data_IF_151388637656
#
_entry.id   IF_151388637656
#
_cell.length_a   1.000
_cell.length_b   1.000
_cell.length_c   1.000
_cell.angle_alpha   90.00
_cell.angle_beta   90.00
_cell.angle_gamma   90.00
#
_symmetry.space_group_name_H-M   'P 1'
#
loop_
_entity.id
_entity.type
_entity.pdbx_description
1 polymer ?
#
# COMPACT_ATOMS: atom_id res chain seq x y z
N UNK A 1 8.51 -11.27 -14.53
CA UNK A 1 7.44 -12.00 -14.08
C UNK A 1 6.77 -11.83 -12.87
N UNK A 2 7.57 -11.61 -12.01
CA UNK A 2 6.94 -11.19 -10.60
C UNK A 2 6.15 -10.34 -10.30
N UNK A 3 7.03 -8.65 -11.09
CA UNK A 3 5.63 -7.98 -10.82
C UNK A 3 4.18 -8.28 -11.34
N UNK A 4 4.11 -9.21 -12.18
CA UNK A 4 2.62 -9.33 -12.61
C UNK A 4 1.63 -9.91 -11.79
N UNK A 5 2.54 -10.80 -11.26
CA UNK A 5 1.39 -12.03 -9.71
C UNK A 5 1.20 -10.97 -8.61
N UNK A 6 2.18 -10.16 -8.65
CA UNK A 6 1.58 -9.14 -7.25
C UNK A 6 0.65 -8.37 -7.67
N UNK A 7 0.54 -7.78 -8.75
CA UNK A 7 -0.52 -6.82 -9.67
C UNK A 7 -2.03 -7.47 -9.51
N UNK A 8 -1.96 -8.94 -9.39
CA UNK A 8 -3.09 -9.92 -8.38
C UNK A 8 -3.92 -10.01 -7.24
N UNK A 9 -5.11 -9.49 -7.11
CA UNK A 9 -5.31 -9.26 -5.54
C UNK A 9 -4.71 -10.72 -5.29
N UNK A 10 -5.27 -11.98 -5.76
CA UNK A 10 -4.93 -13.52 -5.82
C UNK A 10 -3.53 -13.82 -5.69
N UNK A 11 -2.65 -13.35 -6.09
CA UNK A 11 -0.97 -13.67 -6.00
C UNK A 11 -0.72 -12.70 -4.51
N UNK A 12 -1.32 -11.50 -4.15
CA UNK A 12 -0.73 -10.81 -3.40
C UNK A 12 -1.45 -11.21 -2.08
N UNK A 13 -2.47 -11.97 -1.87
CA UNK A 13 -2.73 -12.77 -0.77
C UNK A 13 -2.25 -14.47 -0.76
N UNK A 14 -1.98 -14.63 -2.09
CA UNK A 14 -0.81 -16.09 -2.11
C UNK A 14 0.61 -15.60 -1.34
N UNK A 15 1.02 -14.49 -1.80
CA UNK A 15 2.39 -13.88 -1.39
C UNK A 15 2.49 -13.71 0.31
N UNK A 16 1.38 -13.18 0.91
CA UNK A 16 1.14 -12.83 2.29
C UNK A 16 0.81 -14.51 3.51
N UNK A 17 0.14 -15.38 2.15
CA UNK A 17 -0.10 -16.43 3.02
C UNK A 17 1.36 -17.40 3.34
N UNK A 18 2.00 -17.56 1.87
CA UNK A 18 3.35 -17.78 1.49
C UNK A 18 4.75 -17.40 2.93
N UNK A 19 4.12 -16.18 2.64
CA UNK A 19 5.22 -15.27 4.04
C UNK A 19 4.74 -15.71 5.35
N UNK A 20 3.49 -16.26 5.54
CA UNK A 20 3.36 -16.45 7.36
C UNK A 20 3.23 -18.01 7.15
N UNK A 21 3.33 -19.03 6.42
CA UNK A 21 3.50 -20.10 6.49
C UNK A 21 5.38 -20.58 6.48
N UNK A 22 6.22 -19.18 5.59
CA UNK A 22 7.37 -19.43 5.40
C UNK A 22 7.41 -19.26 7.17
N UNK A 23 7.19 -18.03 7.91
CA UNK A 23 7.31 -17.81 9.43
C UNK A 23 7.12 -18.79 10.21
N UNK A 24 6.01 -19.86 10.28
CA UNK A 24 5.71 -21.04 11.03
C UNK A 24 6.59 -21.81 10.83
N UNK A 25 6.91 -22.20 9.89
CA UNK A 25 8.39 -22.83 9.44
C UNK A 25 9.78 -22.23 10.16
N UNK A 26 9.79 -21.18 9.92
CA UNK A 26 11.24 -20.95 10.64
C UNK A 26 11.18 -20.58 12.06
N UNK A 27 9.52 -20.30 12.64
CA UNK A 27 9.54 -20.11 13.92
C UNK A 27 9.72 -21.59 14.77
N UNK A 28 8.85 -22.71 14.40
CA UNK A 28 9.36 -24.36 14.31
C UNK A 28 10.74 -24.74 14.48
N UNK A 29 11.67 -24.26 13.20
CA UNK A 29 13.02 -24.59 13.48
C UNK A 29 13.79 -24.11 14.35
N UNK A 30 13.64 -22.59 14.41
CA UNK A 30 14.76 -21.59 15.00
C UNK A 30 14.42 -21.10 16.52
N UNK A 31 13.34 -22.18 16.75
CA UNK A 31 12.72 -21.27 18.17
C UNK A 31 14.04 -21.95 19.20
N UNK A 32 14.33 -23.30 19.72
CA UNK A 32 15.17 -23.55 20.24
C UNK A 32 16.42 -22.76 20.27
N UNK A 33 16.78 -21.85 19.32
CA UNK A 33 18.15 -21.14 18.99
C UNK A 33 18.08 -20.00 19.64
N UNK A 34 16.76 -19.51 18.95
CA UNK A 34 16.42 -17.99 19.30
C UNK A 34 15.33 -17.33 20.49
N UNK A 35 14.53 -18.03 20.81
CA UNK A 35 13.97 -18.08 21.72
C UNK A 35 12.86 -17.10 21.24
N UNK A 36 12.07 -16.04 22.29
CA UNK A 36 11.42 -14.86 21.69
C UNK A 36 11.45 -13.95 20.51
N UNK A 37 12.79 -14.11 20.26
CA UNK A 37 13.05 -13.15 19.20
C UNK A 37 12.53 -13.78 17.98
N UNK A 38 12.31 -14.63 17.47
CA UNK A 38 11.92 -15.12 16.05
C UNK A 38 10.39 -14.65 15.94
N UNK A 39 9.85 -14.20 17.18
CA UNK A 39 8.47 -13.47 16.65
C UNK A 39 8.85 -12.21 15.83
N UNK A 40 10.01 -11.47 16.10
CA UNK A 40 10.01 -10.13 14.79
C UNK A 40 9.87 -10.89 13.46
N UNK A 41 10.42 -12.35 13.32
CA UNK A 41 10.26 -12.44 11.95
C UNK A 41 9.42 -12.66 11.25
N UNK A 42 7.87 -12.28 12.03
CA UNK A 42 6.70 -11.79 11.05
C UNK A 42 5.94 -10.76 10.66
N UNK A 43 6.98 -9.42 11.32
CA UNK A 43 7.17 -8.19 10.68
C UNK A 43 6.43 -8.39 9.09
N UNK A 44 7.31 -9.35 8.26
CA UNK A 44 7.50 -9.58 6.81
C UNK A 44 6.02 -9.69 6.40
N UNK A 45 5.02 -10.20 7.00
CA UNK A 45 3.64 -10.65 6.65
C UNK A 45 2.73 -9.80 6.57
N UNK A 46 3.03 -9.14 8.09
CA UNK A 46 1.81 -7.90 8.28
C UNK A 46 2.28 -7.07 7.73
N UNK A 47 3.78 -6.63 7.35
CA UNK A 47 3.85 -5.32 6.13
C UNK A 47 3.43 -5.35 4.78
N UNK A 48 3.81 -6.66 4.21
CA UNK A 48 3.51 -7.31 3.23
C UNK A 48 1.73 -7.09 2.97
N UNK A 49 1.11 -7.85 3.94
CA UNK A 49 -0.24 -7.62 4.27
C UNK A 49 -1.01 -5.94 3.73
N UNK A 50 -0.37 -5.36 4.81
CA UNK A 50 -0.71 -3.86 4.56
C UNK A 50 -0.22 -3.44 3.50
N UNK A 51 0.76 -3.42 2.82
CA UNK A 51 1.47 -2.59 1.56
C UNK A 51 0.65 -3.49 0.12
N UNK A 52 0.10 -4.15 0.23
CA UNK A 52 -0.42 -5.04 -0.80
C UNK A 52 -1.52 -5.30 -0.95
N UNK A 53 -2.76 -4.84 0.29
CA UNK A 53 -3.85 -5.34 0.83
C UNK A 53 -4.85 -4.16 1.34
N UNK A 54 -3.90 -3.11 1.87
CA UNK A 54 -4.63 -2.22 2.14
C UNK A 54 -4.77 -2.26 4.03
N UNK A 55 -5.31 -0.93 4.43
CA UNK A 55 -4.71 -0.83 5.79
C UNK A 55 -6.18 -2.38 6.69
N UNK A 56 -6.98 -2.45 6.29
CA UNK A 56 -8.20 -3.59 6.43
C UNK A 56 -7.05 -4.92 6.51
N UNK A 57 -6.34 -5.21 5.68
CA UNK A 57 -5.43 -6.13 5.44
C UNK A 57 -4.58 -6.41 6.74
N UNK A 58 -4.24 -5.45 6.45
CA UNK A 58 -2.70 -5.19 7.30
C UNK A 58 -2.95 -5.27 9.03
N UNK A 59 -4.40 -4.79 9.29
CA UNK A 59 -4.97 -5.13 10.64
C UNK A 59 -5.02 -6.13 11.02
N UNK A 60 -5.72 -7.10 9.99
CA UNK A 60 -6.25 -8.12 10.43
C UNK A 60 -5.21 -9.27 10.38
N UNK A 61 -4.29 -8.94 9.77
CA UNK A 61 -2.93 -9.89 9.21
C UNK A 61 -1.91 -9.76 10.62
N UNK A 62 -1.83 -8.20 11.35
CA UNK A 62 -1.63 -8.05 12.75
C UNK A 62 -2.31 -9.30 13.64
N UNK A 63 -3.77 -8.99 13.53
CA UNK A 63 -4.36 -9.63 14.28
C UNK A 63 -3.84 -11.02 14.51
N UNK A 64 -4.16 -11.13 13.23
CA UNK A 64 -3.71 -12.87 13.15
C UNK A 64 -2.61 -13.52 13.59
N UNK A 65 -1.84 -12.89 13.28
CA UNK A 65 -0.15 -12.97 13.16
C UNK A 65 -0.10 -12.93 14.62
N UNK A 66 -0.38 -12.26 15.78
CA UNK A 66 -0.85 -12.25 17.21
C UNK A 66 -1.01 -12.99 17.57
N UNK A 67 -2.46 -13.95 17.10
CA UNK A 67 -3.59 -15.07 17.52
C UNK A 67 -2.61 -16.02 17.26
N UNK A 68 -1.56 -16.67 16.08
CA UNK A 68 -0.71 -16.99 15.56
C UNK A 68 0.40 -17.23 16.54
N UNK A 69 1.45 -16.36 16.71
CA UNK A 69 2.25 -16.59 17.72
C UNK A 69 2.01 -16.83 18.98
N UNK A 70 0.87 -16.37 19.83
CA UNK A 70 0.07 -17.22 20.71
C UNK A 70 0.04 -18.41 20.94
N UNK A 71 -0.09 -18.91 19.72
CA UNK A 71 -0.80 -20.47 19.76
C UNK A 71 0.75 -21.19 19.63
N UNK A 72 1.94 -20.94 18.53
CA UNK A 72 3.04 -20.97 18.43
C UNK A 72 3.76 -20.79 19.77
N UNK A 73 3.84 -20.16 20.74
CA UNK A 73 4.81 -20.36 21.75
C UNK A 73 3.93 -21.10 22.60
N UNK A 74 2.52 -21.36 23.00
CA UNK A 74 2.08 -21.88 23.92
C UNK A 74 2.31 -23.51 23.74
N UNK A 75 2.72 -23.95 22.56
CA UNK A 75 3.07 -25.58 22.02
C UNK A 75 4.40 -25.46 22.05
N UNK A 76 5.04 -24.77 21.92
CA UNK A 76 6.99 -24.56 21.65
C UNK A 76 7.33 -24.62 23.20
N UNK A 77 6.64 -24.07 24.01
CA UNK A 77 6.98 -23.59 25.78
C UNK A 77 5.76 -23.48 26.46
N UNK A 78 5.24 -24.19 27.45
CA UNK A 78 3.80 -24.42 28.16
C UNK A 78 3.75 -23.24 29.21
N UNK A 79 5.17 -22.91 29.74
CA UNK A 79 5.46 -21.89 30.68
C UNK A 79 5.29 -20.55 29.86
N UNK A 80 6.00 -20.28 28.77
CA UNK A 80 5.91 -18.90 28.16
C UNK A 80 4.64 -18.53 28.57
N UNK A 81 3.49 -18.77 28.74
CA UNK A 81 2.48 -17.86 28.98
C UNK A 81 2.30 -17.24 30.46
N UNK A 82 3.44 -17.88 31.36
CA UNK A 82 3.76 -16.65 32.46
C UNK A 82 4.27 -15.30 32.09
N UNK A 83 5.15 -15.44 30.72
CA UNK A 83 5.67 -13.75 30.13
C UNK A 83 4.13 -13.00 29.54
N UNK A 84 3.50 -13.97 29.14
CA UNK A 84 1.88 -12.54 28.89
C UNK A 84 1.32 -11.74 29.58
N UNK A 85 2.11 -12.29 31.03
CA UNK A 85 1.53 -11.46 32.00
C UNK A 85 2.36 -9.82 32.27
N UNK A 86 3.48 -10.12 31.12
CA UNK A 86 4.58 -8.89 31.34
C UNK A 86 4.42 -7.98 30.58
N UNK A 87 4.35 -6.24 30.93
CA UNK A 87 3.91 -5.57 30.22
C UNK A 87 4.61 -5.32 28.41
N UNK A 88 5.60 -6.20 28.53
CA UNK A 88 6.60 -6.51 26.95
C UNK A 88 5.73 -7.32 25.79
N UNK A 89 4.52 -7.85 26.43
CA UNK A 89 4.09 -8.55 25.22
C UNK A 89 2.79 -7.73 24.61
N UNK A 90 2.27 -6.96 25.88
CA UNK A 90 1.61 -5.60 25.15
C UNK A 90 2.13 -4.58 24.05
N UNK A 91 3.23 -4.24 24.83
CA UNK A 91 3.83 -3.47 24.05
C UNK A 91 4.50 -4.01 22.57
N UNK A 92 4.16 -4.97 22.45
CA UNK A 92 4.96 -5.96 21.09
C UNK A 92 3.51 -5.79 20.08
N UNK A 93 2.31 -6.33 20.66
CA UNK A 93 1.32 -6.31 20.37
C UNK A 93 0.79 -4.86 19.37
N UNK A 94 0.43 -3.71 20.49
CA UNK A 94 0.88 -2.40 20.05
C UNK A 94 1.78 -2.28 18.96
N UNK A 95 2.96 -2.61 19.08
CA UNK A 95 3.75 -2.26 18.26
C UNK A 95 3.49 -2.90 16.20
N UNK A 96 2.78 -4.15 16.36
CA UNK A 96 2.75 -4.67 14.96
C UNK A 96 1.17 -4.12 14.01
N UNK A 97 0.32 -3.93 15.52
CA UNK A 97 -1.16 -3.29 15.01
C UNK A 97 -0.64 -1.97 14.42
N UNK A 98 0.33 -0.72 14.84
CA UNK A 98 0.93 -0.01 14.62
C UNK A 98 1.69 0.60 13.29
N UNK A 99 2.21 -0.73 13.04
CA UNK A 99 3.03 -0.77 12.00
C UNK A 99 2.35 -1.29 10.80
N UNK A 100 1.18 -2.66 11.32
CA UNK A 100 0.38 -2.74 9.91
C UNK A 100 -0.17 -1.87 9.14
N UNK A 101 -0.92 -1.14 10.07
CA UNK A 101 -2.12 0.12 10.34
C UNK A 101 -1.36 1.31 9.51
N UNK A 102 -0.21 2.11 9.66
CA UNK A 102 0.46 2.70 9.38
C UNK A 102 1.37 2.70 7.89
N UNK A 103 1.69 1.40 7.25
CA UNK A 103 1.79 1.04 6.00
C UNK A 103 0.65 0.98 5.26
N UNK A 104 -0.24 0.59 5.83
CA UNK A 104 -1.40 0.68 5.06
C UNK A 104 -1.96 1.85 4.71
N UNK A 105 -2.01 2.65 5.80
CA UNK A 105 -2.26 4.14 5.37
C UNK A 105 -1.41 4.80 4.57
N UNK A 106 -0.05 4.77 4.63
CA UNK A 106 0.81 4.53 3.75
C UNK A 106 0.56 5.02 2.11
N UNK A 107 -0.02 3.64 1.83
CA UNK A 107 -0.14 2.83 0.71
C UNK A 107 -1.28 3.67 0.33
N UNK A 108 -2.18 3.65 1.13
CA UNK A 108 -3.68 4.65 0.12
C UNK A 108 -3.96 5.90 -0.19
N UNK A 109 -2.37 6.50 0.93
CA UNK A 109 -1.95 7.77 0.44
C UNK A 109 -1.46 7.73 -0.82
N UNK A 110 -0.29 7.35 -1.08
CA UNK A 110 0.44 7.31 -2.51
C UNK A 110 -0.74 6.93 -3.04
N UNK A 111 -1.60 6.11 -3.69
CA UNK A 111 -2.96 5.77 -4.38
C UNK A 111 -3.75 6.67 -4.36
N UNK A 112 -4.31 7.72 -3.65
CA UNK A 112 -5.02 8.76 -3.52
C UNK A 112 -4.01 9.85 -4.39
N UNK A 113 -2.55 10.41 -4.04
CA UNK A 113 -2.16 11.29 -4.77
C UNK A 113 -1.70 10.78 -6.34
N UNK A 114 -1.67 9.44 -6.05
CA UNK A 114 -1.37 8.96 -7.97
C UNK A 114 -2.29 9.15 -8.90
N UNK A 115 -3.93 9.04 -8.14
CA UNK A 115 -4.88 9.83 -8.10
C UNK A 115 -5.11 11.29 -8.95
N UNK A 116 -5.14 11.69 -7.68
CA UNK A 116 -4.97 13.19 -7.86
C UNK A 116 -3.61 13.70 -9.06
N UNK A 117 -2.69 13.47 -9.14
CA UNK A 117 -1.67 13.72 -10.76
C UNK A 117 -2.53 13.17 -11.75
N UNK A 118 -2.74 11.95 -12.15
CA UNK A 118 -3.56 12.05 -13.09
C UNK A 118 -4.75 12.13 -13.11
N UNK A 119 -5.50 12.70 -12.35
CA UNK A 119 -6.86 14.25 -12.85
C UNK A 119 -6.04 15.27 -13.08
N UNK A 120 -5.55 16.07 -12.60
CA UNK A 120 -4.35 16.80 -12.66
C UNK A 120 -4.07 16.96 -13.96
N UNK A 121 -3.35 15.99 -14.23
CA UNK A 121 -2.53 15.89 -16.03
C UNK A 121 -3.62 15.71 -16.76
N UNK A 122 -4.65 15.43 -16.50
CA UNK A 122 -6.29 15.32 -17.51
C UNK A 122 -6.60 16.85 -17.64
N UNK A 123 -6.72 17.22 -16.47
CA UNK A 123 -7.67 18.40 -16.84
C UNK A 123 -6.50 19.18 -17.39
N UNK A 124 -5.18 19.27 -17.05
CA UNK A 124 -4.06 20.18 -17.85
C UNK A 124 -4.30 20.23 -19.13
N UNK A 125 -4.30 18.96 -19.29
CA UNK A 125 -4.56 18.60 -20.98
C UNK A 125 -5.29 19.09 -21.96
N UNK A 126 -6.59 19.01 -21.40
CA UNK A 126 -7.82 19.36 -21.50
C UNK A 126 -7.67 21.07 -21.68
N UNK A 127 -7.23 22.01 -21.04
CA UNK A 127 -6.91 23.40 -20.80
C UNK A 127 -6.02 23.45 -22.12
N UNK A 128 -5.29 22.90 -22.15
CA UNK A 128 -4.27 23.06 -23.27
C UNK A 128 -4.84 22.71 -24.51
N UNK A 129 -5.82 21.97 -25.13
CA UNK A 129 -6.58 21.69 -25.91
C UNK A 129 -7.27 22.68 -25.98
N UNK A 130 -8.25 23.05 -24.89
CA UNK A 130 -9.03 24.56 -25.46
C UNK A 130 -8.31 25.43 -25.34
N UNK A 131 -7.02 26.07 -24.87
CA UNK A 131 -6.74 27.00 -25.35
C UNK A 131 -5.82 26.92 -27.09
N UNK A 132 -5.46 25.84 -27.72
CA UNK A 132 -4.91 25.79 -28.86
C UNK A 132 -6.10 26.12 -29.97
N UNK A 133 -7.45 25.81 -29.49
CA UNK A 133 -8.43 25.58 -30.40
C UNK A 133 -9.02 27.11 -30.24
N UNK A 134 -9.32 27.86 -29.43
CA UNK A 134 -9.45 29.34 -28.93
C UNK A 134 -8.25 30.33 -29.97
N UNK A 135 -7.25 29.70 -29.51
CA UNK A 135 -5.60 30.66 -30.68
C UNK A 135 -6.10 30.51 -31.85
N UNK A 136 -6.66 28.94 -32.16
CA UNK A 136 -6.68 29.34 -33.91
C UNK A 136 -8.28 29.73 -34.59
N UNK A 137 -9.06 29.98 -33.52
CA UNK A 137 -10.43 30.56 -33.67
C UNK A 137 -10.19 32.54 -33.59
N UNK A 138 -9.70 32.62 -32.88
CA UNK A 138 -9.11 34.13 -32.99
C UNK A 138 -7.95 34.58 -33.67
N UNK A 139 -7.28 33.73 -34.20
CA UNK A 139 -6.40 33.88 -35.56
C UNK A 139 -6.73 33.94 -37.09
N UNK A 140 -8.14 32.65 -36.52
CA UNK A 140 -8.96 32.75 -38.15
C UNK A 140 -9.49 34.15 -38.22
N UNK A 141 -10.49 34.76 -37.17
CA UNK A 141 -11.25 35.32 -37.21
C UNK A 141 -10.68 36.85 -37.50
N UNK A 142 -8.81 37.24 -36.66
CA UNK A 142 -8.17 38.04 -37.02
C UNK A 142 -8.15 38.01 -38.54
N UNK A 143 -7.78 37.66 -39.17
CA UNK A 143 -7.35 37.19 -40.79
C UNK A 143 -8.60 37.63 -41.13
N UNK A 144 -9.63 37.15 -41.33
CA UNK A 144 -11.13 37.57 -41.72
C UNK A 144 -11.24 38.58 -41.89
N UNK A 145 -11.00 39.62 -40.65
CA UNK A 145 -11.26 41.13 -40.14
C UNK A 145 -10.53 41.96 -40.65
N UNK A 146 -9.03 41.42 -41.05
CA UNK A 146 -8.02 42.02 -41.48
C UNK A 146 -8.26 42.07 -42.77
N UNK A 147 -9.25 40.93 -43.79
CA UNK A 147 -9.28 41.23 -45.62
C UNK A 147 -10.74 42.26 -45.48
N UNK A 148 -11.22 41.48 -44.69
CA UNK A 148 -12.86 42.82 -44.91
C UNK A 148 -12.31 44.34 -44.63
N UNK A 149 -11.38 44.40 -43.89
CA UNK A 149 -11.14 46.00 -43.50
C UNK A 149 -10.05 46.46 -44.79
N UNK A 150 -9.44 45.60 -45.22
CA UNK A 150 -8.77 46.19 -46.54
C UNK A 150 -9.94 46.45 -47.79
N UNK A 151 -10.69 45.56 -47.95
CA UNK A 151 -11.90 45.63 -48.79
C UNK A 151 -12.94 46.55 -48.52
N UNK A 152 -13.15 47.00 -47.48
CA UNK A 152 -13.41 48.60 -47.26
C UNK A 152 -12.62 50.11 -47.38
N UNK A 153 -11.64 49.57 -47.75
CA UNK A 153 -10.62 50.84 -47.55
C UNK A 153 -10.06 51.13 -49.16
N UNK A 154 -10.33 50.07 -50.11
CA UNK A 154 -9.83 50.05 -51.36
C UNK A 154 -11.19 50.40 -52.22
#
# INVERSE_FOLDING_TARGET
MVRQLIRSRRGAVALVFLLAALHVVAFLALYPQLGGRIAAGGAGAVLAAGWLLGMRAGLLAALLLVSLNLVLFRLADPEYLALADTPAYGVELVAWLLAGSLVGRLRDSVQRAQREVAERQRAEAALQQAQDTLEQEVSARTAELTTANRQLRG
#
